data_IF_485271710712
#
_entry.id   IF_485271710712
#
_cell.length_a   1.000
_cell.length_b   1.000
_cell.length_c   1.000
_cell.angle_alpha   90.00
_cell.angle_beta   90.00
_cell.angle_gamma   90.00
#
_symmetry.space_group_name_H-M   'P 1'
#
loop_
_entity.id
_entity.type
_entity.pdbx_description
1 polymer ?
#
# COMPACT_ATOMS: atom_id res chain seq x y z
N UNK A 1 -6.68 -21.67 -19.67
CA UNK A 1 -7.12 -20.15 -20.25
C UNK A 1 -5.75 -19.78 -21.56
N UNK A 2 -6.81 -19.45 -22.45
CA UNK A 2 -5.64 -18.48 -23.10
C UNK A 2 -4.86 -17.17 -23.15
N UNK A 3 -3.49 -17.10 -23.30
CA UNK A 3 -2.72 -15.75 -22.71
C UNK A 3 -4.10 -14.34 -22.86
N UNK A 4 -4.79 -14.66 -23.82
CA UNK A 4 -5.77 -13.50 -23.75
C UNK A 4 -6.62 -13.26 -22.89
N UNK A 5 -7.12 -14.41 -22.41
CA UNK A 5 -8.18 -14.27 -21.38
C UNK A 5 -7.63 -14.33 -19.97
N UNK A 6 -6.62 -14.71 -19.86
CA UNK A 6 -5.56 -14.41 -18.25
C UNK A 6 -5.34 -13.12 -18.19
N UNK A 7 -5.07 -12.53 -19.06
CA UNK A 7 -4.89 -10.69 -19.04
C UNK A 7 -5.58 -10.31 -19.27
N UNK A 8 -7.28 -10.61 -19.83
CA UNK A 8 -8.65 -9.57 -19.13
C UNK A 8 -8.93 -10.25 -17.59
N UNK A 9 -8.40 -11.22 -17.01
CA UNK A 9 -9.29 -11.84 -15.81
C UNK A 9 -8.17 -10.86 -15.46
N UNK A 10 -6.80 -11.07 -14.87
CA UNK A 10 -5.84 -9.93 -14.59
C UNK A 10 -6.62 -8.58 -14.32
N UNK A 11 -6.80 -7.85 -15.79
CA UNK A 11 -7.37 -6.95 -15.14
C UNK A 11 -8.66 -6.58 -14.38
N UNK A 12 -9.53 -7.34 -14.74
CA UNK A 12 -10.49 -7.70 -13.87
C UNK A 12 -10.92 -7.75 -12.37
N UNK A 13 -9.35 -8.45 -12.01
CA UNK A 13 -9.29 -8.56 -10.72
C UNK A 13 -8.83 -7.59 -10.07
N UNK A 14 -7.80 -6.56 -10.89
CA UNK A 14 -7.14 -5.49 -10.56
C UNK A 14 -8.15 -4.25 -10.65
N UNK A 15 -9.05 -3.72 -11.30
CA UNK A 15 -10.26 -3.16 -11.17
C UNK A 15 -10.68 -3.50 -10.00
N UNK A 16 -11.24 -4.97 -9.61
CA UNK A 16 -11.82 -5.42 -8.43
C UNK A 16 -11.18 -4.47 -7.58
N UNK A 17 -9.74 -4.84 -7.15
CA UNK A 17 -9.18 -4.25 -5.78
C UNK A 17 -9.04 -2.64 -6.01
N UNK A 18 -8.72 -2.39 -7.24
CA UNK A 18 -9.25 -0.76 -7.25
C UNK A 18 -10.43 -0.16 -6.33
N UNK A 19 -12.27 -0.93 -7.42
CA UNK A 19 -12.84 -0.09 -6.82
C UNK A 19 -13.12 -0.51 -5.26
N UNK A 20 -12.42 -1.51 -4.35
CA UNK A 20 -12.52 -1.98 -3.35
C UNK A 20 -11.92 -0.65 -2.61
N UNK A 21 -10.47 -0.60 -2.93
CA UNK A 21 -9.68 0.71 -2.40
C UNK A 21 -10.86 1.99 -2.83
N UNK A 22 -11.17 2.39 -3.52
CA UNK A 22 -11.76 3.80 -3.83
C UNK A 22 -13.10 3.59 -2.93
N UNK A 23 -14.02 2.56 -2.46
CA UNK A 23 -15.09 2.14 -1.74
C UNK A 23 -14.48 2.63 -0.36
N UNK A 24 -13.20 2.13 0.11
CA UNK A 24 -12.73 2.14 1.53
C UNK A 24 -11.99 3.42 1.66
N UNK A 25 -11.76 4.54 0.72
CA UNK A 25 -11.25 5.76 0.59
C UNK A 25 -12.31 6.73 1.20
N UNK A 26 -13.77 6.41 0.52
CA UNK A 26 -14.98 7.03 0.88
C UNK A 26 -15.95 6.89 2.41
N UNK A 27 -15.28 5.31 2.84
CA UNK A 27 -15.94 5.26 3.66
C UNK A 27 -14.48 5.48 5.07
N UNK A 28 -15.46 4.79 6.53
CA UNK A 28 -14.42 4.98 7.52
C UNK A 28 -13.02 3.60 7.88
N UNK A 29 -13.11 2.70 6.57
CA UNK A 29 -12.42 1.43 6.69
C UNK A 29 -10.82 1.84 5.72
N UNK A 30 -10.91 3.17 4.91
CA UNK A 30 -9.67 2.84 3.96
C UNK A 30 -8.31 3.63 4.95
N UNK A 31 -8.79 4.58 5.91
CA UNK A 31 -8.38 5.22 7.33
C UNK A 31 -8.79 5.63 8.32
N UNK A 32 -8.78 4.91 9.21
CA UNK A 32 -9.25 5.26 10.63
C UNK A 32 -8.16 6.01 11.58
N UNK A 33 -8.50 7.53 11.66
CA UNK A 33 -7.84 8.48 12.61
C UNK A 33 -7.68 8.32 14.11
N UNK A 34 -6.68 7.83 14.32
CA UNK A 34 -6.50 8.02 16.13
C UNK A 34 -5.83 9.17 16.74
N UNK A 35 -6.53 10.11 15.69
CA UNK A 35 -6.55 11.91 16.88
C UNK A 35 -4.86 12.21 16.23
N UNK A 36 -3.87 11.56 16.44
CA UNK A 36 -2.78 12.03 15.87
C UNK A 36 -2.29 11.72 14.95
N UNK A 37 -2.78 10.88 14.19
CA UNK A 37 -2.31 9.86 12.70
C UNK A 37 -3.44 8.59 12.16
N UNK A 38 -3.40 8.47 11.09
CA UNK A 38 -3.96 7.99 10.34
C UNK A 38 -3.59 5.99 10.15
N UNK A 39 -4.59 5.26 10.27
CA UNK A 39 -3.96 4.01 10.23
C UNK A 39 -4.73 3.21 9.33
N UNK A 40 -3.89 2.96 8.10
CA UNK A 40 -4.36 2.78 6.75
C UNK A 40 -4.64 1.22 6.73
N UNK A 41 -6.02 0.88 5.94
CA UNK A 41 -5.72 -0.89 5.53
C UNK A 41 -6.13 -0.54 4.15
N UNK A 42 -5.81 0.29 3.48
CA UNK A 42 -5.21 0.31 1.32
C UNK A 42 -4.00 -0.72 1.36
N UNK A 43 -3.23 -0.95 2.44
CA UNK A 43 -1.89 -1.85 2.37
C UNK A 43 -2.71 -3.82 2.21
N UNK A 44 -3.88 -3.30 2.56
CA UNK A 44 -4.21 -5.23 2.21
C UNK A 44 -4.06 -5.47 0.57
N UNK A 45 -5.32 -4.24 0.18
CA UNK A 45 -5.87 -4.70 -1.29
C UNK A 45 -4.23 -4.17 -1.84
N UNK A 46 -3.54 -3.64 -1.58
CA UNK A 46 -1.97 -3.58 -2.31
C UNK A 46 -1.17 -4.23 -2.30
N UNK A 47 -1.16 -5.08 -1.17
CA UNK A 47 -0.78 -6.74 -0.83
C UNK A 47 -1.55 -7.50 -1.72
N UNK A 48 -2.67 -7.59 -1.92
CA UNK A 48 -3.76 -8.46 -2.71
C UNK A 48 -3.27 -8.49 -3.90
N UNK A 49 -2.62 -7.37 -4.76
CA UNK A 49 -2.75 -7.30 -6.24
C UNK A 49 -1.07 -7.33 -6.47
N UNK A 50 -0.15 -7.51 -5.48
CA UNK A 50 1.09 -7.39 -5.44
C UNK A 50 1.17 -9.41 -5.49
N UNK A 51 0.45 -10.16 -4.65
CA UNK A 51 0.72 -11.76 -4.87
C UNK A 51 -0.34 -11.80 -6.02
N UNK A 52 -1.19 -11.88 -5.97
CA UNK A 52 -2.60 -12.42 -7.50
C UNK A 52 -1.75 -11.77 -8.45
N UNK A 53 -1.80 -10.79 -8.71
CA UNK A 53 -1.65 -10.09 -10.54
C UNK A 53 0.01 -9.78 -10.38
N UNK A 54 0.83 -9.57 -9.19
CA UNK A 54 2.47 -9.59 -9.30
C UNK A 54 2.79 -8.16 -9.59
N UNK A 55 4.22 -7.82 -10.21
CA UNK A 55 4.75 -6.59 -9.88
C UNK A 55 3.50 -5.22 -10.93
N UNK A 56 3.12 -5.38 -11.37
CA UNK A 56 2.50 -4.86 -12.53
C UNK A 56 0.91 -4.33 -11.91
N UNK A 57 0.38 -5.18 -11.03
CA UNK A 57 -0.46 -5.00 -10.23
C UNK A 57 -0.75 -4.21 -9.17
N UNK A 58 0.73 -4.73 -8.28
CA UNK A 58 1.25 -4.10 -7.04
C UNK A 58 1.40 -2.65 -7.67
N UNK A 59 2.35 -2.16 -8.41
CA UNK A 59 2.30 -1.08 -8.90
C UNK A 59 0.94 0.05 -9.33
N UNK A 60 -0.11 -0.66 -9.94
CA UNK A 60 -1.38 0.08 -9.87
C UNK A 60 -1.82 0.00 -8.54
N UNK A 61 -2.21 -0.56 -7.82
CA UNK A 61 -2.76 -0.54 -7.06
C UNK A 61 -1.82 0.78 -5.64
N UNK A 62 -0.57 0.54 -5.96
CA UNK A 62 -0.15 1.61 -5.00
C UNK A 62 0.01 2.69 -5.54
N UNK A 63 -0.32 3.31 -6.80
CA UNK A 63 -0.60 4.61 -7.58
C UNK A 63 -2.00 5.15 -6.98
N UNK A 64 -2.87 4.29 -7.07
CA UNK A 64 -4.47 4.31 -6.57
C UNK A 64 -3.86 4.80 -4.98
N UNK A 65 -3.22 3.89 -4.27
CA UNK A 65 -3.47 4.50 -2.83
C UNK A 65 -2.34 6.00 -3.16
N UNK A 66 -1.47 5.73 -3.43
CA UNK A 66 -1.05 7.24 -3.77
C UNK A 66 -2.09 8.42 -4.18
N UNK A 67 -2.72 7.99 -4.83
CA UNK A 67 -3.81 8.86 -5.31
C UNK A 67 -4.71 9.21 -4.20
N UNK A 68 -5.09 8.23 -3.47
CA UNK A 68 -5.92 8.58 -2.47
C UNK A 68 -5.49 9.30 -1.18
N UNK A 69 -4.03 8.98 -1.41
CA UNK A 69 -3.31 10.18 -0.14
C UNK A 69 -3.14 11.43 -0.52
N UNK A 70 -2.95 11.38 -1.87
CA UNK A 70 -2.93 13.05 -2.38
C UNK A 70 -4.25 13.71 -2.42
N UNK A 71 -5.02 12.78 -2.62
CA UNK A 71 -6.43 13.85 -2.70
C UNK A 71 -7.40 14.18 -1.66
N UNK A 72 -6.44 13.44 -0.78
CA UNK A 72 -6.80 14.11 1.20
C UNK A 72 -6.06 15.47 1.31
N UNK A 73 -5.46 16.01 0.61
CA UNK A 73 -5.04 17.33 0.73
C UNK A 73 -5.37 18.15 -0.06
N UNK A 74 -6.92 17.98 -0.66
CA UNK A 74 -7.91 18.69 -0.96
C UNK A 74 -9.42 18.35 -0.55
N UNK A 75 -9.30 17.42 0.40
CA UNK A 75 -10.39 17.54 1.60
C UNK A 75 -11.40 16.49 0.74
N UNK A 76 -10.48 15.64 -0.18
CA UNK A 76 -11.28 14.74 -0.80
C UNK A 76 -10.89 13.07 -0.18
N UNK A 77 -12.14 12.45 0.54
CA UNK A 77 -11.72 11.55 1.54
C UNK A 77 -12.93 11.36 2.62
N UNK A 78 -13.17 10.19 3.17
CA UNK A 78 -13.99 10.06 4.24
C UNK A 78 -13.11 10.67 5.65
N UNK A 79 -11.87 10.01 5.93
CA UNK A 79 -11.03 10.81 7.01
C UNK A 79 -10.21 11.45 6.36
N UNK A 80 -9.74 12.38 6.76
CA UNK A 80 -8.67 13.28 6.12
C UNK A 80 -7.22 13.54 6.95
N UNK A 81 -6.68 13.05 6.67
CA UNK A 81 -5.11 13.42 7.44
C UNK A 81 -4.60 15.35 7.61
N UNK A 82 -4.65 15.38 9.10
CA UNK A 82 -4.87 17.07 8.81
C UNK A 82 -3.50 17.42 8.98
N UNK A 83 -2.37 16.59 8.49
CA UNK A 83 -1.06 17.17 8.21
C UNK A 83 -1.05 17.49 6.20
N UNK A 84 -2.10 16.47 5.74
CA UNK A 84 -1.90 16.40 4.12
C UNK A 84 -2.02 18.04 3.21
N UNK A 85 -2.93 18.99 3.94
CA UNK A 85 -3.57 20.16 3.77
C UNK A 85 -1.75 21.16 3.83
N UNK A 86 -1.37 20.95 5.12
CA UNK A 86 -0.06 21.65 5.33
C UNK A 86 1.20 21.22 4.56
N UNK A 87 1.22 19.59 4.54
CA UNK A 87 2.39 19.47 3.48
C UNK A 87 2.54 19.79 2.17
N UNK A 88 1.53 19.87 1.54
CA UNK A 88 0.82 20.21 0.26
C UNK A 88 1.22 22.16 0.10
N UNK A 89 0.91 22.62 1.08
CA UNK A 89 0.85 24.01 0.81
C UNK A 89 2.20 24.53 1.05
N UNK A 90 3.32 23.42 1.94
CA UNK A 90 4.41 23.51 2.05
C UNK A 90 5.16 23.64 0.59
N UNK A 91 5.15 22.44 -0.04
CA UNK A 91 6.09 21.97 -1.31
C UNK A 91 4.40 21.08 -1.90
N UNK A 92 4.34 21.84 -2.90
CA UNK A 92 3.25 20.82 -3.67
C UNK A 92 3.85 19.62 -4.24
N UNK A 93 5.22 19.75 -4.78
CA UNK A 93 5.73 18.40 -5.66
C UNK A 93 6.46 17.47 -5.08
N UNK A 94 6.55 18.00 -4.09
CA UNK A 94 7.46 17.21 -2.51
C UNK A 94 6.08 16.09 -2.28
N UNK A 95 5.28 16.78 -1.94
CA UNK A 95 4.01 16.28 -1.56
C UNK A 95 3.68 15.28 -2.50
N UNK A 96 3.26 15.44 -3.33
CA UNK A 96 3.01 14.75 -4.99
C UNK A 96 4.37 13.45 -4.79
N UNK A 97 5.31 13.53 -5.00
CA UNK A 97 6.30 12.86 -4.55
C UNK A 97 5.93 11.71 -3.56
N UNK A 98 6.07 12.48 -2.38
CA UNK A 98 6.16 11.47 -0.95
C UNK A 98 4.68 10.71 -0.85
N UNK A 99 3.51 11.10 -1.97
CA UNK A 99 2.26 10.35 -2.02
C UNK A 99 2.21 9.39 -2.54
N UNK A 100 3.16 9.26 -4.33
CA UNK A 100 3.19 8.40 -5.12
C UNK A 100 4.13 7.57 -5.11
N UNK A 101 5.06 7.75 -4.93
CA UNK A 101 6.34 7.36 -5.44
C UNK A 101 6.66 5.64 -4.00
N UNK A 102 6.58 6.45 -3.28
CA UNK A 102 6.75 5.33 -1.77
C UNK A 102 5.53 4.40 -2.48
N UNK A 103 4.58 4.72 -2.29
CA UNK A 103 3.24 3.66 -2.33
C UNK A 103 3.65 3.06 -3.54
N UNK A 104 3.82 3.18 -5.16
CA UNK A 104 4.17 2.68 -6.06
C UNK A 104 5.31 1.58 -5.75
N UNK A 105 6.53 2.21 -4.92
CA UNK A 105 7.61 0.83 -4.68
C UNK A 105 7.35 0.27 -3.94
N UNK A 106 6.55 0.69 -2.93
CA UNK A 106 6.18 -0.88 -2.12
C UNK A 106 5.58 -1.91 -2.94
N UNK A 107 4.43 -1.52 -3.90
CA UNK A 107 3.32 -2.78 -4.23
C UNK A 107 4.56 -3.20 -5.37
N UNK A 108 5.39 -2.53 -6.31
CA UNK A 108 6.65 -3.39 -6.66
C UNK A 108 7.23 -3.94 -6.12
N UNK A 109 8.32 -3.68 -5.08
CA UNK A 109 8.76 -4.58 -4.30
C UNK A 109 8.05 -5.79 -3.22
N UNK A 110 6.84 -5.94 -3.33
CA UNK A 110 6.22 -6.37 -2.92
C UNK A 110 5.69 -7.75 -3.38
N UNK A 111 5.59 -7.49 -4.97
CA UNK A 111 4.98 -8.18 -6.32
C UNK A 111 6.52 -9.16 -6.84
N UNK A 112 7.55 -8.16 -6.82
CA UNK A 112 8.81 -8.92 -7.00
C UNK A 112 9.52 -10.15 -6.17
N UNK A 113 9.06 -9.61 -4.82
CA UNK A 113 9.88 -10.60 -3.82
C UNK A 113 8.65 -12.09 -3.99
N UNK A 114 7.37 -11.39 -4.19
CA UNK A 114 6.44 -12.71 -4.18
C UNK A 114 6.44 -13.76 -5.28
N UNK A 115 7.42 -13.08 -6.35
CA UNK A 115 7.93 -13.25 -7.66
C UNK A 115 8.47 -14.28 -7.72
N UNK A 116 10.03 -13.34 -6.83
CA UNK A 116 11.03 -14.33 -6.46
C UNK A 116 10.60 -15.95 -5.47
N UNK A 117 10.10 -15.95 -4.92
CA UNK A 117 9.24 -17.19 -3.98
C UNK A 117 8.69 -17.77 -4.89
N UNK A 118 7.71 -17.43 -5.62
CA UNK A 118 7.45 -18.49 -7.00
C UNK A 118 7.83 -19.28 -8.04
N UNK A 119 8.92 -18.21 -8.70
CA UNK A 119 10.18 -18.94 -9.27
C UNK A 119 11.00 -19.87 -8.60
N UNK A 120 10.82 -19.22 -6.97
CA UNK A 120 11.85 -20.82 -6.15
C UNK A 120 10.63 -21.96 -6.20
N UNK A 121 9.88 -21.91 -6.65
CA UNK A 121 8.72 -23.21 -6.10
C UNK A 121 7.78 -22.69 -4.49
N UNK A 122 8.19 -21.82 -3.81
CA UNK A 122 7.83 -21.25 -3.10
C UNK A 122 6.31 -20.66 -2.55
N UNK A 123 5.23 -20.91 -3.17
CA UNK A 123 3.72 -20.45 -2.70
C UNK A 123 3.11 -20.41 -1.70
N UNK A 124 3.34 -21.05 -0.79
CA UNK A 124 3.27 -21.30 0.66
C UNK A 124 2.29 -19.92 1.35
N UNK A 125 1.55 -20.51 2.32
CA UNK A 125 1.37 -19.38 3.26
C UNK A 125 3.12 -18.47 3.47
N UNK A 126 3.96 -18.75 3.88
CA UNK A 126 4.53 -18.03 4.45
C UNK A 126 5.59 -16.89 3.70
N UNK A 127 5.39 -17.58 1.92
CA UNK A 127 5.46 -16.64 1.06
C UNK A 127 4.86 -15.20 0.81
N UNK A 128 3.75 -16.07 1.11
CA UNK A 128 2.24 -14.66 0.99
C UNK A 128 2.85 -14.15 2.38
N UNK A 129 2.62 -14.78 3.28
CA UNK A 129 3.13 -13.65 4.60
C UNK A 129 3.91 -12.65 4.54
N UNK A 130 5.14 -13.15 4.60
CA UNK A 130 6.70 -12.54 3.71
C UNK A 130 5.95 -10.76 2.40
N UNK A 131 5.49 -11.30 1.74
CA UNK A 131 4.80 -10.60 0.92
C UNK A 131 4.05 -9.39 1.19
N UNK A 132 3.16 -10.06 1.79
CA UNK A 132 1.58 -9.06 2.75
C UNK A 132 2.52 -8.12 4.10
N UNK A 133 3.16 -8.56 5.17
CA UNK A 133 3.98 -7.88 5.76
C UNK A 133 5.00 -7.23 5.11
N UNK A 134 5.86 -6.99 4.06
CA UNK A 134 6.63 -6.35 3.41
C UNK A 134 5.45 -4.78 2.94
N UNK A 135 4.73 -4.92 2.59
CA UNK A 135 3.68 -3.81 2.30
C UNK A 135 3.53 -2.97 3.41
N UNK A 136 3.21 -2.88 4.62
CA UNK A 136 3.13 -1.78 5.61
C UNK A 136 4.74 -1.35 5.93
N UNK A 137 5.70 -2.54 6.32
CA UNK A 137 7.01 -2.18 6.38
C UNK A 137 7.88 -1.02 5.56
N UNK A 138 7.86 -1.44 4.51
CA UNK A 138 7.73 -0.52 3.26
C UNK A 138 7.15 0.72 2.75
N UNK A 139 5.99 1.02 3.42
CA UNK A 139 4.92 1.86 2.96
C UNK A 139 5.56 2.94 4.60
N UNK A 140 5.58 2.44 5.87
CA UNK A 140 6.04 3.46 6.38
C UNK A 140 7.55 4.33 6.27
N UNK A 141 8.85 2.88 5.87
CA UNK A 141 9.88 3.41 5.77
C UNK A 141 10.22 4.48 4.43
N UNK A 142 9.59 4.27 3.24
CA UNK A 142 9.58 4.74 2.25
C UNK A 142 8.94 5.93 2.55
N UNK A 143 7.98 6.41 3.23
CA UNK A 143 7.24 7.49 3.37
C UNK A 143 8.08 8.02 4.27
N UNK A 144 8.74 7.52 5.27
CA UNK A 144 9.41 8.26 5.97
C UNK A 144 10.58 9.36 5.50
N UNK A 145 11.21 8.00 4.68
CA UNK A 145 12.30 8.47 4.40
C UNK A 145 12.54 9.30 3.01
N UNK A 146 11.40 9.70 2.58
CA UNK A 146 11.37 10.66 1.52
C UNK A 146 10.66 11.86 1.88
N UNK A 147 9.90 11.71 3.23
CA UNK A 147 9.77 12.69 3.89
C UNK A 147 10.51 13.40 4.76
N UNK A 148 11.00 12.78 5.81
CA UNK A 148 12.71 13.64 6.17
C UNK A 148 13.39 14.25 4.95
N UNK A 149 13.57 13.54 3.77
CA UNK A 149 14.73 13.91 2.52
C UNK A 149 13.81 15.31 1.60
N UNK A 150 12.46 15.63 1.80
CA UNK A 150 11.89 16.67 1.00
C UNK A 150 11.33 17.66 1.80
N UNK A 151 11.24 17.14 3.04
CA UNK A 151 10.80 18.14 4.37
C UNK A 151 11.74 18.70 5.33
N UNK A 152 13.22 18.10 4.94
CA UNK A 152 14.08 18.63 5.77
C UNK A 152 14.38 19.98 6.14
N UNK A 153 14.50 20.90 5.39
CA UNK A 153 14.96 22.33 5.41
C UNK A 153 13.53 23.24 6.01
N UNK A 154 12.33 22.85 5.71
CA UNK A 154 11.08 23.23 6.43
C UNK A 154 10.45 22.67 7.19
N UNK A 155 9.29 21.81 7.49
CA UNK A 155 8.91 21.16 8.21
C UNK A 155 9.35 20.92 9.98
N UNK A 156 10.42 19.80 9.14
CA UNK A 156 11.47 19.44 9.95
C UNK A 156 12.52 20.39 10.58
N UNK A 157 12.87 21.48 10.64
CA UNK A 157 13.52 22.29 10.25
C UNK A 157 13.61 22.38 12.09
N UNK A 158 14.90 22.08 12.27
CA UNK A 158 15.61 21.88 13.93
C UNK A 158 14.39 21.02 14.31
N UNK A 159 13.96 19.83 13.94
CA UNK A 159 13.38 18.61 14.63
C UNK A 159 15.08 17.64 14.76
N UNK A 160 15.16 17.05 15.54
CA UNK A 160 16.60 15.92 15.81
C UNK A 160 15.61 14.73 14.88
N UNK A 161 16.33 13.74 14.51
CA UNK A 161 16.32 12.60 13.52
C UNK A 161 15.43 11.82 14.42
N UNK A 162 15.80 11.35 15.29
CA UNK A 162 15.25 10.49 16.32
C UNK A 162 14.23 11.13 16.64
N UNK A 163 13.66 11.97 17.19
CA UNK A 163 12.10 12.35 17.43
C UNK A 163 11.39 12.26 16.20
N UNK A 164 11.77 12.58 14.68
CA UNK A 164 10.71 11.98 14.31
C UNK A 164 10.76 11.13 13.32
N UNK A 165 11.94 10.06 13.56
CA UNK A 165 12.25 8.94 13.45
C UNK A 165 11.20 7.87 14.30
N UNK A 166 10.90 8.44 15.89
CA UNK A 166 9.67 8.40 17.09
C UNK A 166 8.55 8.33 16.16
N UNK A 167 8.23 9.47 15.50
CA UNK A 167 6.69 9.77 14.78
C UNK A 167 6.63 8.70 13.95
N UNK A 168 7.49 8.10 13.71
CA UNK A 168 7.17 7.21 12.36
C UNK A 168 7.39 5.77 13.00
N UNK A 169 7.20 5.09 14.06
CA UNK A 169 7.56 3.98 14.72
C UNK A 169 5.61 4.00 15.62
N UNK A 170 4.99 4.80 15.28
CA UNK A 170 3.66 4.90 15.63
C UNK A 170 2.95 3.23 16.27
N UNK A 171 1.87 3.76 17.25
CA UNK A 171 1.43 2.64 17.26
C UNK A 171 0.14 2.28 15.71
N UNK A 172 0.32 2.96 14.70
CA UNK A 172 -0.45 2.97 13.32
C UNK A 172 0.67 2.11 12.97
N UNK A 173 2.03 2.14 12.63
CA UNK A 173 2.82 1.28 12.14
C UNK A 173 2.44 -0.18 12.33
N UNK A 174 2.18 -0.44 14.03
CA UNK A 174 1.67 -1.68 14.49
C UNK A 174 0.51 -2.24 14.28
N UNK A 175 -0.07 -1.87 13.97
CA UNK A 175 -1.66 -1.73 13.39
C UNK A 175 -1.63 -2.23 12.13
N UNK A 176 -0.76 -1.63 11.26
CA UNK A 176 -1.23 -1.81 9.54
C UNK A 176 -0.32 -2.70 9.74
N UNK A 177 0.51 -3.03 10.43
CA UNK A 177 1.75 -4.47 10.26
C UNK A 177 1.05 -5.41 10.27
N UNK A 178 0.19 -5.74 12.06
CA UNK A 178 -0.11 -6.82 12.54
C UNK A 178 -1.27 -7.25 11.16
N UNK A 179 -2.01 -6.31 11.30
CA UNK A 179 -3.75 -6.22 10.43
C UNK A 179 -3.23 -7.03 8.87
N UNK A 180 -2.52 -6.41 8.46
CA UNK A 180 -1.86 -6.90 7.06
C UNK A 180 -1.27 -7.98 6.90
N UNK A 181 -0.50 -8.23 8.08
CA UNK A 181 0.43 -9.78 8.15
C UNK A 181 -1.01 -10.59 8.58
N UNK A 182 -2.20 -10.37 9.55
CA UNK A 182 -2.91 -11.31 9.64
C UNK A 182 -4.30 -11.38 8.71
N UNK A 183 -5.02 -10.58 8.14
CA UNK A 183 -6.07 -10.60 7.82
C UNK A 183 -5.41 -10.12 6.38
N UNK A 184 -4.52 -10.09 5.60
CA UNK A 184 -4.01 -9.55 4.53
C UNK A 184 -3.04 -11.36 3.90
N UNK A 185 -2.85 -11.65 4.81
CA UNK A 185 -2.40 -13.16 4.07
C UNK A 185 -3.16 -14.30 4.57
N UNK A 186 -4.25 -14.00 5.26
CA UNK A 186 -5.45 -15.05 5.05
C UNK A 186 -6.27 -14.82 3.82
N UNK A 187 -6.78 -13.78 3.45
CA UNK A 187 -7.03 -12.79 2.49
C UNK A 187 -6.80 -13.53 1.20
N UNK A 188 -5.11 -13.25 1.10
CA UNK A 188 -4.48 -13.49 -0.15
C UNK A 188 -4.21 -14.88 -0.12
N UNK A 189 -4.59 -15.54 0.92
CA UNK A 189 -4.20 -17.21 0.67
C UNK A 189 -5.42 -17.36 -0.18
N UNK A 190 -6.64 -17.56 0.38
CA UNK A 190 -7.77 -17.59 0.03
C UNK A 190 -7.73 -17.05 -1.46
N UNK A 191 -7.87 -16.01 -1.74
CA UNK A 191 -8.00 -15.50 -3.38
C UNK A 191 -6.70 -16.07 -4.03
N UNK A 192 -5.27 -15.86 -3.55
CA UNK A 192 -4.30 -16.81 -4.37
C UNK A 192 -4.69 -18.11 -5.00
N UNK A 193 -5.02 -19.15 -4.06
CA UNK A 193 -5.75 -20.48 -4.55
C UNK A 193 -6.59 -20.47 -5.38
N UNK A 194 -7.67 -19.80 -5.34
CA UNK A 194 -8.71 -19.12 -5.80
C UNK A 194 -8.46 -19.06 -7.19
N UNK A 195 -7.82 -18.36 -7.84
CA UNK A 195 -7.32 -17.60 -8.76
C UNK A 195 -6.58 -18.66 -9.18
N UNK A 196 -5.44 -19.14 -8.77
CA UNK A 196 -4.91 -20.46 -9.22
C UNK A 196 -5.04 -21.78 -9.81
N UNK A 197 -6.49 -21.94 -9.64
CA UNK A 197 -7.26 -23.01 -9.78
C UNK A 197 -8.40 -22.38 -10.92
N UNK A 198 -8.79 -21.37 -10.92
CA UNK A 198 -9.45 -20.54 -11.83
C UNK A 198 -8.41 -20.67 -13.17
N UNK A 199 -7.24 -20.60 -13.33
CA UNK A 199 -6.45 -20.73 -14.21
C UNK A 199 -6.11 -21.68 -14.54
N UNK A 200 -6.01 -22.78 -14.00
CA UNK A 200 -5.66 -24.27 -14.41
C UNK A 200 -6.93 -24.69 -14.79
N UNK A 201 -8.20 -24.08 -14.62
CA UNK A 201 -9.61 -25.02 -15.07
C UNK A 201 -9.80 -25.23 -16.11
N UNK A 202 -8.96 -24.83 -17.02
CA UNK A 202 -9.16 -24.87 -18.87
C UNK A 202 -7.75 -24.98 -19.38
#
# INVERSE_FOLDING_TARGET
>A
MTKKQTKIFDLVLLALFISIMLVMNFTPLGYITTGLFSITLMTIPVALGAVCTGVGGGAVLGFVFGLTSFLQAFGIGYMIDPSAAALFNEKPLAYTVTCFVPRILTGVIAGLVFDIFKKRGKTGIVSIAISSALVPVLNTALFMTFYILLYRDTVLAGKSFMAVFLTALTLNFFIEFSVTLIAGTGINKAIYFFVKRLRKSE
#
